data_IF_052439171728
#
_entry.id   IF_052439171728
#
_cell.length_a   1.000
_cell.length_b   1.000
_cell.length_c   1.000
_cell.angle_alpha   90.00
_cell.angle_beta   90.00
_cell.angle_gamma   90.00
#
_symmetry.space_group_name_H-M   'P 1'
#
loop_
_entity.id
_entity.type
_entity.pdbx_description
1 polymer ?
#
# COMPACT_ATOMS: atom_id res chain seq x y z
N UNK A 1 -20.25 19.96 19.84
CA UNK A 1 -19.43 20.87 18.85
C UNK A 1 -18.05 20.09 17.54
N UNK A 2 -17.14 19.52 17.96
CA UNK A 2 -16.57 18.56 17.34
C UNK A 2 -16.71 18.17 16.23
N UNK A 3 -18.19 17.49 16.11
CA UNK A 3 -18.76 16.36 14.89
C UNK A 3 -19.49 17.45 14.36
N UNK A 4 -19.83 18.70 14.89
CA UNK A 4 -20.29 19.61 13.93
C UNK A 4 -19.19 20.63 12.63
N UNK A 5 -18.06 20.22 13.58
CA UNK A 5 -17.00 21.38 12.92
C UNK A 5 -16.42 21.01 11.60
N UNK A 6 -15.98 18.98 11.89
CA UNK A 6 -15.50 18.16 10.83
C UNK A 6 -16.99 18.34 9.68
N UNK A 7 -18.05 18.39 10.02
CA UNK A 7 -18.74 18.10 9.02
C UNK A 7 -18.96 19.15 8.45
N UNK A 8 -18.87 20.49 8.95
CA UNK A 8 -18.72 21.46 7.74
C UNK A 8 -17.38 22.14 7.32
N UNK A 9 -16.15 21.38 7.62
CA UNK A 9 -15.09 21.38 6.76
C UNK A 9 -15.30 20.39 5.45
N UNK A 10 -15.86 19.43 6.02
CA UNK A 10 -15.70 18.38 4.73
C UNK A 10 -16.79 18.62 3.88
N UNK A 11 -17.71 19.44 3.98
CA UNK A 11 -18.82 19.79 3.22
C UNK A 11 -17.80 21.35 2.39
N UNK A 12 -16.90 21.91 2.82
CA UNK A 12 -16.03 22.89 2.34
C UNK A 12 -15.29 22.33 1.10
N UNK A 13 -14.61 21.09 1.72
CA UNK A 13 -13.46 20.67 1.07
C UNK A 13 -14.47 19.79 -0.15
N UNK A 14 -15.47 19.34 -0.08
CA UNK A 14 -16.34 19.36 -1.75
C UNK A 14 -16.41 20.22 -2.52
N UNK A 15 -16.67 21.39 -2.22
CA UNK A 15 -16.51 22.27 -3.04
C UNK A 15 -15.16 22.66 -4.22
N UNK A 16 -13.96 21.88 -3.33
CA UNK A 16 -12.93 22.37 -3.97
C UNK A 16 -12.42 20.63 -4.39
N UNK A 17 -13.48 19.83 -4.83
CA UNK A 17 -12.91 18.56 -5.31
C UNK A 17 -12.18 18.89 -6.70
N UNK A 18 -11.09 18.60 -7.02
CA UNK A 18 -10.18 18.60 -8.31
C UNK A 18 -9.58 17.43 -9.17
N UNK A 19 -9.89 16.30 -8.53
CA UNK A 19 -9.90 15.48 -8.34
C UNK A 19 -10.56 13.96 -8.56
N UNK A 20 -10.33 13.59 -9.77
CA UNK A 20 -11.25 12.02 -10.02
C UNK A 20 -11.07 10.73 -9.70
N UNK A 21 -11.53 10.07 -8.96
CA UNK A 21 -11.04 8.35 -8.49
C UNK A 21 -9.83 8.13 -9.89
N UNK A 22 -10.57 8.20 -11.15
CA UNK A 22 -9.32 7.60 -11.78
C UNK A 22 -8.09 8.44 -12.34
N UNK A 23 -7.98 10.14 -11.82
CA UNK A 23 -6.67 10.89 -11.95
C UNK A 23 -6.12 10.43 -10.45
N UNK A 24 -6.54 10.23 -9.74
CA UNK A 24 -5.78 9.45 -8.26
C UNK A 24 -5.18 8.00 -8.75
N UNK A 25 -5.57 6.83 -9.53
CA UNK A 25 -5.48 5.91 -9.80
C UNK A 25 -3.54 6.25 -10.77
N UNK A 26 -4.14 7.32 -11.82
CA UNK A 26 -2.78 7.29 -12.73
C UNK A 26 -2.35 8.00 -11.58
N UNK A 27 -1.98 9.12 -11.05
CA UNK A 27 -0.88 9.24 -10.17
C UNK A 27 -0.26 8.48 -9.42
N UNK A 28 -1.47 7.56 -8.41
CA UNK A 28 -0.36 5.58 -7.80
C UNK A 28 0.26 4.71 -9.03
N UNK A 29 -0.17 4.77 -10.25
CA UNK A 29 0.55 3.88 -10.84
C UNK A 29 1.90 4.64 -11.66
N UNK A 30 1.78 6.23 -11.96
CA UNK A 30 3.38 6.72 -12.47
C UNK A 30 4.02 6.47 -10.88
N UNK A 31 3.65 6.92 -9.75
CA UNK A 31 4.35 7.07 -8.79
C UNK A 31 4.75 5.58 -8.05
N UNK A 32 4.36 4.50 -8.14
CA UNK A 32 4.66 2.83 -8.30
C UNK A 32 5.59 2.88 -9.27
N UNK A 33 5.43 3.46 -10.77
CA UNK A 33 6.69 3.34 -11.59
C UNK A 33 7.79 3.62 -11.55
N UNK A 34 7.88 4.91 -10.72
CA UNK A 34 9.03 5.99 -10.14
C UNK A 34 9.74 4.79 -8.94
N UNK A 35 8.65 4.55 -8.64
CA UNK A 35 9.61 3.51 -7.42
C UNK A 35 10.23 2.53 -7.82
N UNK A 36 9.60 1.40 -8.70
CA UNK A 36 10.19 0.50 -9.21
C UNK A 36 11.41 0.42 -9.96
N UNK A 37 11.38 1.58 -11.23
CA UNK A 37 12.16 2.10 -11.56
C UNK A 37 13.55 2.86 -11.22
N UNK A 38 13.16 3.04 -9.83
CA UNK A 38 14.08 3.72 -8.70
C UNK A 38 15.11 2.24 -8.31
N UNK A 39 14.15 1.42 -7.47
CA UNK A 39 14.84 0.53 -6.87
C UNK A 39 15.24 -0.90 -7.97
N UNK A 40 15.12 -1.15 -9.24
CA UNK A 40 15.59 -1.88 -9.82
C UNK A 40 16.28 -1.55 -10.57
N UNK A 41 16.52 -0.33 -11.77
CA UNK A 41 17.10 -0.31 -12.38
C UNK A 41 18.33 0.92 -12.05
N UNK A 42 18.15 1.61 -11.76
CA UNK A 42 18.99 2.99 -10.43
C UNK A 42 19.78 2.28 -9.84
N UNK A 43 19.15 1.73 -8.97
CA UNK A 43 19.84 0.67 -7.85
C UNK A 43 20.69 -0.55 -8.51
N UNK A 44 20.32 -0.81 -9.23
CA UNK A 44 21.92 -1.73 -10.43
C UNK A 44 22.79 -1.02 -10.87
N UNK A 45 22.27 0.00 -11.30
CA UNK A 45 23.49 1.15 -11.81
C UNK A 45 24.38 1.68 -11.18
N UNK A 46 23.97 2.00 -9.74
CA UNK A 46 24.73 2.82 -8.53
C UNK A 46 25.36 1.18 -8.22
N UNK A 47 24.79 0.23 -7.55
CA UNK A 47 25.55 -0.90 -7.06
C UNK A 47 26.73 -1.63 -8.12
N UNK A 48 26.42 -1.59 -9.35
CA UNK A 48 26.87 -2.88 -10.38
C UNK A 48 27.93 -1.37 -11.51
N UNK A 49 27.82 -0.28 -11.39
CA UNK A 49 28.38 0.23 -12.03
C UNK A 49 29.03 1.65 -11.29
N UNK A 50 28.71 2.62 -10.47
CA UNK A 50 28.98 3.89 -9.59
C UNK A 50 29.57 3.42 -8.65
N UNK A 51 29.44 2.75 -8.22
CA UNK A 51 30.05 2.19 -6.30
C UNK A 51 31.12 1.73 -6.98
N UNK A 52 31.77 0.98 -7.77
CA UNK A 52 33.05 0.12 -8.38
C UNK A 52 33.58 1.65 -8.85
N UNK A 53 33.34 2.50 -9.65
CA UNK A 53 33.83 3.79 -10.02
C UNK A 53 34.47 4.59 -9.54
N UNK A 54 33.30 4.47 -8.19
CA UNK A 54 33.93 5.80 -7.21
C UNK A 54 35.27 4.61 -6.27
N UNK A 55 35.13 3.60 -5.95
CA UNK A 55 36.14 3.32 -5.08
C UNK A 55 37.46 3.15 -5.96
N UNK A 56 37.67 3.16 -7.26
CA UNK A 56 38.48 3.11 -8.23
C UNK A 56 39.02 4.57 -8.31
N UNK A 57 38.50 5.53 -7.35
CA UNK A 57 38.84 6.78 -7.66
C UNK A 57 37.92 7.47 -8.68
N UNK A 58 37.47 7.07 -9.49
CA UNK A 58 36.81 7.41 -10.70
C UNK A 58 35.62 8.55 -11.09
N UNK A 59 35.31 8.68 -9.74
CA UNK A 59 34.01 9.94 -9.04
C UNK A 59 33.97 9.97 -7.67
N UNK A 60 33.92 11.50 -7.80
CA UNK A 60 34.56 12.22 -6.45
C UNK A 60 33.27 11.56 -5.15
N UNK A 61 33.66 12.39 -4.40
CA UNK A 61 32.39 11.71 -2.67
C UNK A 61 31.13 12.30 -3.39
N UNK A 62 31.56 14.11 -3.61
CA UNK A 62 30.38 14.67 -3.72
C UNK A 62 29.36 13.80 -4.66
N UNK A 63 29.95 13.75 -5.83
CA UNK A 63 29.37 13.35 -7.28
C UNK A 63 28.49 11.85 -6.64
N UNK A 64 29.06 11.02 -6.05
CA UNK A 64 28.23 9.91 -5.54
C UNK A 64 27.35 9.81 -4.92
N UNK A 65 27.50 10.43 -3.42
CA UNK A 65 26.14 10.66 -3.08
C UNK A 65 25.16 11.83 -3.21
N UNK A 66 25.52 12.48 -4.04
CA UNK A 66 24.91 13.96 -5.02
C UNK A 66 23.60 13.01 -5.41
N UNK A 67 24.06 11.88 -6.20
CA UNK A 67 23.33 10.77 -7.18
C UNK A 67 22.66 9.73 -6.20
N UNK A 68 23.23 9.16 -4.77
CA UNK A 68 22.77 8.26 -4.32
C UNK A 68 21.50 9.41 -3.24
N UNK A 69 22.33 10.02 -3.10
CA UNK A 69 20.33 11.05 -2.34
C UNK A 69 19.72 11.80 -3.38
N UNK A 70 19.77 11.60 -4.27
CA UNK A 70 18.55 12.52 -5.71
C UNK A 70 17.63 10.89 -5.73
N UNK A 71 18.31 9.64 -5.92
CA UNK A 71 17.59 8.48 -5.83
C UNK A 71 16.69 8.35 -4.41
N UNK A 72 17.22 7.95 -3.14
CA UNK A 72 16.98 8.01 -2.25
C UNK A 72 15.89 9.32 -1.68
N UNK A 73 15.98 10.48 -1.80
CA UNK A 73 15.45 11.26 -0.76
C UNK A 73 13.94 12.03 -2.28
N UNK A 74 14.48 11.83 -3.22
CA UNK A 74 13.39 12.25 -4.68
C UNK A 74 12.82 11.13 -4.92
N UNK A 75 13.66 10.35 -5.83
CA UNK A 75 12.90 9.16 -6.53
C UNK A 75 12.03 8.37 -5.49
N UNK A 76 12.74 8.23 -4.68
CA UNK A 76 11.80 6.71 -3.78
C UNK A 76 11.04 7.50 -2.94
N UNK A 77 10.95 9.11 -2.23
CA UNK A 77 10.20 9.84 -1.30
C UNK A 77 9.12 10.09 -2.74
N UNK A 78 9.08 10.78 -3.74
CA UNK A 78 7.36 10.43 -4.90
C UNK A 78 7.37 9.19 -5.21
N UNK A 79 7.99 8.08 -4.94
CA UNK A 79 7.87 6.65 -5.28
C UNK A 79 6.77 5.79 -3.92
N UNK A 80 6.63 6.49 -3.05
CA UNK A 80 6.59 5.70 -1.53
C UNK A 80 5.13 6.09 -1.38
N UNK A 81 4.76 7.21 -1.86
CA UNK A 81 3.06 7.87 -2.13
C UNK A 81 2.21 6.73 -2.81
N UNK A 82 2.65 5.81 -3.79
CA UNK A 82 1.82 5.09 -4.27
C UNK A 82 0.87 4.33 -3.27
N UNK A 83 1.54 3.73 -2.40
CA UNK A 83 0.88 2.41 -1.76
C UNK A 83 -0.43 2.84 -0.88
N UNK A 84 0.12 4.08 -0.13
CA UNK A 84 -0.95 5.16 0.15
C UNK A 84 -2.43 5.12 -0.62
N UNK A 85 -1.92 5.93 -2.00
CA UNK A 85 -3.04 5.66 -2.72
C UNK A 85 -3.61 4.69 -2.80
N UNK A 86 -3.24 3.52 -3.16
CA UNK A 86 -4.08 1.96 -3.76
C UNK A 86 -4.61 2.16 -2.39
N UNK A 87 -4.03 1.88 -0.97
CA UNK A 87 -4.81 1.55 0.09
C UNK A 87 -6.51 2.33 0.07
N UNK A 88 -6.02 3.99 0.05
CA UNK A 88 -6.99 4.39 -0.17
C UNK A 88 -8.10 4.07 -1.13
N UNK A 89 -7.98 4.11 -2.56
CA UNK A 89 -8.69 3.47 -3.65
C UNK A 89 -9.36 2.09 -3.24
N UNK A 90 -8.65 1.20 -2.88
CA UNK A 90 -8.85 0.27 -1.98
C UNK A 90 -9.93 0.67 -1.30
N UNK A 91 -9.75 1.13 -0.63
CA UNK A 91 -10.99 1.13 1.00
C UNK A 91 -12.65 1.98 0.26
N UNK A 92 -11.79 2.99 -0.42
CA UNK A 92 -13.13 3.47 -1.09
C UNK A 92 -13.88 2.69 -2.04
N UNK A 93 -12.95 2.00 -3.39
CA UNK A 93 -13.47 1.22 -4.09
C UNK A 93 -14.33 -0.01 -3.51
N UNK A 94 -14.14 -0.73 -2.41
CA UNK A 94 -15.07 -1.73 -1.91
C UNK A 94 -16.34 -0.88 -1.98
N UNK A 95 -16.59 0.14 -1.12
CA UNK A 95 -17.68 0.78 -1.27
C UNK A 95 -18.52 0.54 -2.31
N UNK A 96 -17.89 1.39 -3.52
CA UNK A 96 -18.43 1.39 -4.40
C UNK A 96 -18.77 0.53 -5.92
N UNK A 97 -18.14 -0.90 -5.11
CA UNK A 97 -18.43 -1.89 -6.14
C UNK A 97 -19.29 -2.99 -5.74
N UNK A 98 -20.36 -3.18 -6.89
CA UNK A 98 -21.48 -3.90 -6.76
C UNK A 98 -20.85 -4.99 -6.84
N UNK A 99 -19.64 -5.76 -7.35
CA UNK A 99 -19.67 -7.08 -7.41
C UNK A 99 -18.53 -7.57 -6.45
N UNK A 100 -18.43 -7.78 -5.83
CA UNK A 100 -16.99 -7.92 -4.87
C UNK A 100 -16.58 -9.45 -5.27
N UNK A 101 -16.53 -10.36 -5.63
CA UNK A 101 -16.43 -11.45 -6.28
C UNK A 101 -15.57 -11.16 -7.08
N UNK A 102 -16.17 -10.49 -8.31
CA UNK A 102 -15.11 -9.96 -9.31
C UNK A 102 -13.86 -9.13 -9.05
N UNK A 103 -14.11 -8.53 -8.29
CA UNK A 103 -12.80 -7.27 -7.50
C UNK A 103 -12.16 -8.24 -6.95
N UNK A 104 -12.38 -8.99 -6.00
CA UNK A 104 -11.17 -10.25 -5.27
C UNK A 104 -10.37 -10.73 -6.35
N UNK A 105 -11.64 -11.72 -6.86
CA UNK A 105 -10.94 -12.61 -8.12
C UNK A 105 -9.87 -11.47 -9.06
N UNK A 106 -10.34 -10.04 -9.00
CA UNK A 106 -9.28 -9.59 -10.07
C UNK A 106 -7.67 -8.99 -9.31
N UNK A 107 -8.16 -8.79 -8.18
CA UNK A 107 -6.76 -8.26 -7.22
C UNK A 107 -5.99 -9.76 -7.00
N UNK A 108 -6.45 -10.99 -6.95
CA UNK A 108 -5.59 -12.30 -6.93
C UNK A 108 -5.02 -12.28 -8.39
N UNK A 109 -5.52 -12.70 -8.97
CA UNK A 109 -5.50 -12.16 -10.55
C UNK A 109 -4.75 -11.61 -10.65
N UNK A 110 -4.67 -10.28 -10.69
CA UNK A 110 -3.65 -9.07 -10.30
C UNK A 110 -2.06 -9.63 -9.87
N UNK A 111 -2.24 -9.82 -8.20
CA UNK A 111 -1.03 -10.19 -7.59
C UNK A 111 -0.39 -11.66 -8.43
N UNK A 112 -1.49 -12.62 -9.05
CA UNK A 112 -0.24 -13.83 -9.77
C UNK A 112 0.39 -13.52 -10.56
N UNK A 113 -0.01 -12.53 -11.93
CA UNK A 113 0.40 -12.50 -12.94
C UNK A 113 1.34 -11.38 -12.27
N UNK A 114 1.61 -10.19 -11.20
CA UNK A 114 2.59 -9.07 -11.26
C UNK A 114 3.78 -9.93 -10.19
N UNK A 115 3.54 -11.31 -9.69
CA UNK A 115 4.50 -11.93 -8.89
C UNK A 115 5.86 -11.69 -10.12
N UNK A 116 5.39 -12.50 -11.19
CA UNK A 116 6.47 -12.97 -12.18
C UNK A 116 7.35 -11.86 -12.64
N UNK A 117 7.05 -10.39 -12.53
CA UNK A 117 8.49 -9.03 -13.14
C UNK A 117 8.73 -8.76 -11.84
N UNK A 118 7.75 -8.62 -11.04
CA UNK A 118 8.48 -8.55 -9.43
C UNK A 118 9.48 -9.40 -8.89
N UNK A 119 8.91 -10.75 -8.69
CA UNK A 119 10.94 -11.55 -8.53
C UNK A 119 12.38 -11.47 -9.96
N UNK A 120 11.32 -10.83 -11.10
CA UNK A 120 12.59 -11.15 -11.47
C UNK A 120 13.34 -9.53 -11.61
N UNK A 121 12.33 -8.58 -11.39
CA UNK A 121 12.60 -6.90 -10.31
C UNK A 121 13.85 -6.48 -9.68
N UNK A 122 13.09 -7.43 -8.08
CA UNK A 122 13.57 -7.35 -7.18
C UNK A 122 14.66 -8.33 -7.02
N UNK A 123 14.38 -9.47 -7.24
CA UNK A 123 14.92 -10.73 -6.61
C UNK A 123 15.48 -11.85 -7.37
N UNK A 124 15.89 -11.39 -8.75
CA UNK A 124 16.33 -12.03 -9.78
C UNK A 124 17.93 -13.03 -8.95
N UNK A 125 18.99 -11.89 -8.88
CA UNK A 125 20.24 -12.65 -7.94
C UNK A 125 19.69 -13.82 -6.89
N UNK A 126 18.74 -13.65 -6.19
CA UNK A 126 18.19 -14.63 -5.06
C UNK A 126 17.73 -16.01 -5.80
N UNK A 127 16.60 -15.26 -6.97
CA UNK A 127 15.86 -16.79 -7.33
C UNK A 127 16.81 -17.68 -8.00
N UNK A 128 17.93 -17.07 -9.00
CA UNK A 128 18.55 -17.62 -9.74
C UNK A 128 20.09 -18.82 -8.62
N UNK A 129 20.40 -17.96 -7.36
CA UNK A 129 21.08 -18.67 -6.55
C UNK A 129 20.11 -19.98 -5.85
N UNK A 130 19.38 -19.54 -5.69
CA UNK A 130 17.81 -21.01 -5.23
C UNK A 130 17.67 -21.62 -6.10
N UNK A 131 18.19 -21.86 -7.54
CA UNK A 131 17.69 -23.00 -8.52
C UNK A 131 16.24 -22.53 -9.13
N UNK A 132 15.64 -21.23 -8.37
CA UNK A 132 13.94 -20.91 -8.53
C UNK A 132 13.55 -20.25 -9.45
N UNK A 133 14.60 -19.42 -10.22
CA UNK A 133 14.34 -18.64 -11.30
C UNK A 133 13.21 -19.09 -12.10
N UNK A 134 12.35 -18.22 -12.74
CA UNK A 134 12.08 -17.04 -12.57
C UNK A 134 11.48 -16.31 -10.70
N UNK A 135 10.93 -17.32 -10.22
CA UNK A 135 10.35 -17.24 -9.00
C UNK A 135 11.47 -16.65 -8.21
N UNK A 136 10.43 -16.09 -6.52
CA UNK A 136 11.37 -15.78 -5.56
C UNK A 136 9.97 -16.18 -4.13
N UNK A 137 9.94 -17.39 -4.28
CA UNK A 137 8.33 -17.63 -3.09
C UNK A 137 8.76 -17.07 -1.40
N UNK A 138 9.94 -16.65 -1.32
CA UNK A 138 10.20 -15.74 0.26
C UNK A 138 9.34 -14.81 0.13
N UNK A 139 8.99 -13.93 -0.88
CA UNK A 139 8.56 -12.70 -0.99
C UNK A 139 7.35 -12.43 -1.64
N UNK A 140 6.26 -11.46 -1.26
CA UNK A 140 5.42 -11.52 -1.96
C UNK A 140 4.77 -10.12 -2.46
N UNK A 141 4.36 -10.07 -3.30
CA UNK A 141 3.87 -8.46 -4.30
C UNK A 141 2.90 -7.57 -3.23
N UNK A 142 3.35 -5.99 -3.53
CA UNK A 142 2.23 -5.20 -3.27
C UNK A 142 0.55 -5.92 -3.02
N UNK A 143 0.41 -6.69 -4.47
CA UNK A 143 -0.95 -6.49 -4.89
C UNK A 143 -1.53 -8.06 -3.60
N UNK A 144 -0.61 -8.99 -3.27
CA UNK A 144 -1.07 -9.77 -2.53
C UNK A 144 -1.57 -9.13 -0.58
N UNK A 145 -0.53 -7.76 -0.53
CA UNK A 145 -1.30 -7.17 0.89
C UNK A 145 -2.56 -6.85 0.27
N UNK A 146 -2.53 -6.05 -0.91
CA UNK A 146 -4.17 -5.59 -1.33
C UNK A 146 -5.44 -6.34 -1.45
N UNK A 147 -5.02 -7.78 -1.77
CA UNK A 147 -5.81 -9.07 -1.71
C UNK A 147 -6.05 -9.44 -0.48
N UNK A 148 -5.40 -9.25 0.55
CA UNK A 148 -5.38 -9.88 2.16
C UNK A 148 -6.20 -8.58 2.69
N UNK A 149 -6.22 -7.31 1.92
CA UNK A 149 -6.60 -5.97 2.94
C UNK A 149 -7.79 -5.97 2.24
N UNK A 150 -8.60 -6.29 1.11
CA UNK A 150 -9.74 -5.88 0.55
C UNK A 150 -10.46 -7.55 1.34
N UNK A 151 -9.96 -8.95 1.69
CA UNK A 151 -10.44 -10.11 2.21
C UNK A 151 -10.83 -9.24 3.91
N UNK A 152 -10.06 -8.71 3.90
CA UNK A 152 -9.97 -7.74 5.24
C UNK A 152 -11.58 -6.95 5.50
N UNK A 153 -11.38 -6.53 4.79
CA UNK A 153 -12.74 -5.63 4.80
C UNK A 153 -13.53 -6.07 4.38
N UNK A 154 -14.06 -7.26 3.26
CA UNK A 154 -15.73 -8.08 3.54
C UNK A 154 -15.59 -8.89 4.90
N UNK A 155 -14.50 -9.38 5.44
CA UNK A 155 -14.71 -10.38 6.55
C UNK A 155 -15.11 -9.15 7.75
N UNK A 156 -14.56 -8.01 7.73
CA UNK A 156 -14.88 -7.20 9.26
C UNK A 156 -16.38 -6.44 8.57
N UNK A 157 -16.82 -6.41 7.22
CA UNK A 157 -18.28 -6.38 7.06
C UNK A 157 -18.75 -7.82 7.11
N UNK A 158 -19.08 -8.63 7.20
CA UNK A 158 -19.77 -9.80 7.41
C UNK A 158 -19.78 -9.97 8.96
N UNK A 159 -18.78 -9.76 9.43
CA UNK A 159 -18.68 -9.75 11.26
C UNK A 159 -19.79 -8.71 11.77
N UNK A 160 -19.45 -7.52 11.23
CA UNK A 160 -20.32 -6.61 11.89
C UNK A 160 -22.06 -6.99 11.32
N UNK A 161 -22.24 -7.54 10.50
CA UNK A 161 -24.06 -8.11 10.06
C UNK A 161 -24.34 -9.17 10.81
N UNK A 162 -23.33 -10.03 11.06
CA UNK A 162 -23.86 -10.82 12.08
C UNK A 162 -24.34 -10.79 13.27
N UNK A 163 -23.61 -9.54 13.73
CA UNK A 163 -23.50 -9.22 15.33
C UNK A 163 -25.07 -8.70 15.54
N UNK A 164 -26.18 -9.20 15.46
CA UNK A 164 -27.53 -8.80 15.77
C UNK A 164 -27.76 -7.63 17.35
N UNK A 165 -28.38 -6.16 17.14
CA UNK A 165 -28.43 -5.41 17.88
C UNK A 165 -27.98 -3.87 18.14
N UNK A 166 -28.40 -3.34 18.54
CA UNK A 166 -28.02 -1.60 19.08
C UNK A 166 -27.44 -0.95 19.92
N UNK A 167 -27.70 -2.11 21.26
CA UNK A 167 -27.48 -1.53 22.78
C UNK A 167 -25.79 -1.61 22.69
N UNK A 168 -25.13 -0.95 23.85
CA UNK A 168 -23.53 -1.01 23.93
C UNK A 168 -23.01 -1.74 23.81
N UNK A 169 -23.48 -3.02 24.88
CA UNK A 169 -22.92 -4.13 24.54
C UNK A 169 -22.15 -4.67 22.91
N UNK A 170 -23.83 -4.73 22.01
CA UNK A 170 -23.20 -5.61 20.40
C UNK A 170 -22.38 -4.34 20.04
N UNK A 171 -22.43 -3.10 20.41
CA UNK A 171 -21.37 -2.17 19.67
C UNK A 171 -20.16 -2.42 20.30
N UNK A 172 -19.45 -2.84 21.17
CA UNK A 172 -18.37 -3.13 21.85
C UNK A 172 -17.92 -4.07 21.39
N UNK A 173 -19.02 -5.06 20.97
CA UNK A 173 -18.60 -6.92 20.35
C UNK A 173 -18.27 -6.66 18.86
N UNK A 174 -18.99 -6.05 18.40
CA UNK A 174 -18.73 -5.51 16.90
C UNK A 174 -17.40 -5.20 16.58
N UNK A 175 -16.98 -3.78 17.50
CA UNK A 175 -15.60 -3.40 17.39
C UNK A 175 -14.20 -4.58 17.61
N UNK A 176 -14.41 -5.04 19.27
CA UNK A 176 -13.57 -6.05 19.48
C UNK A 176 -13.85 -7.54 18.41
N UNK A 177 -14.21 -7.79 17.67
CA UNK A 177 -14.87 -8.55 16.77
C UNK A 177 -13.70 -8.19 15.56
N UNK A 178 -14.14 -6.71 15.17
CA UNK A 178 -13.56 -6.32 13.91
C UNK A 178 -11.81 -6.18 14.10
N UNK A 179 -11.60 -5.63 15.30
CA UNK A 179 -10.19 -5.80 15.74
C UNK A 179 -9.23 -6.76 15.47
N UNK A 180 -9.58 -8.02 16.19
CA UNK A 180 -9.25 -9.63 15.93
C UNK A 180 -9.41 -9.94 14.55
N UNK A 181 -10.13 -9.62 13.57
CA UNK A 181 -10.36 -9.94 12.58
C UNK A 181 -8.61 -9.08 11.65
N UNK A 182 -8.81 -7.75 11.95
CA UNK A 182 -7.98 -6.78 11.87
C UNK A 182 -6.23 -7.61 12.18
N UNK A 183 -6.36 -8.00 13.25
CA UNK A 183 -4.80 -8.41 13.77
C UNK A 183 -4.66 -10.06 13.15
N UNK A 184 -5.51 -10.96 13.08
CA UNK A 184 -5.32 -12.29 12.42
C UNK A 184 -5.53 -11.91 10.62
N UNK A 185 -5.65 -10.97 10.17
CA UNK A 185 -5.57 -11.06 8.65
C UNK A 185 -3.88 -10.05 9.12
N UNK A 186 -3.33 -9.15 9.76
CA UNK A 186 -2.25 -8.86 9.58
C UNK A 186 -1.15 -10.07 9.82
N UNK A 187 -1.49 -10.72 10.86
CA UNK A 187 -0.41 -11.76 11.24
C UNK A 187 -0.69 -12.33 9.92
N UNK A 188 -1.64 -13.02 9.32
CA UNK A 188 -1.44 -13.91 7.74
C UNK A 188 -0.84 -13.82 6.93
N UNK A 189 -0.83 -11.96 6.76
CA UNK A 189 0.15 -11.35 5.85
C UNK A 189 1.53 -11.18 6.35
N UNK A 190 2.32 -11.31 7.27
CA UNK A 190 3.32 -11.16 7.78
C UNK A 190 3.91 -12.56 7.23
N UNK A 191 2.78 -13.77 7.56
CA UNK A 191 3.38 -14.87 7.55
C UNK A 191 3.55 -15.45 5.70
N UNK A 192 2.52 -15.00 4.80
CA UNK A 192 2.69 -14.93 3.42
C UNK A 192 3.92 -14.56 2.82
N UNK A 193 4.52 -13.24 3.98
CA UNK A 193 5.97 -11.95 3.55
C UNK A 193 5.34 -11.60 2.78
N UNK A 194 4.43 -10.76 2.51
CA UNK A 194 3.93 -9.62 1.54
C UNK A 194 4.69 -8.50 1.67
N UNK A 195 4.49 -7.63 0.85
CA UNK A 195 5.01 -6.53 0.82
C UNK A 195 5.36 -5.14 1.41
N UNK A 196 3.67 -5.15 1.83
CA UNK A 196 3.67 -4.05 3.23
C UNK A 196 3.05 -4.88 4.39
N UNK A 197 3.23 -6.28 4.51
CA UNK A 197 2.75 -7.15 5.67
C UNK A 197 1.67 -7.06 6.27
N UNK A 198 1.82 -7.05 7.45
CA UNK A 198 1.11 -6.68 8.69
C UNK A 198 0.61 -5.15 8.99
N UNK A 199 1.67 -4.21 8.41
CA UNK A 199 1.02 -2.51 7.69
C UNK A 199 0.20 -2.21 7.07
N UNK A 200 0.40 -2.98 5.84
CA UNK A 200 -1.15 -3.04 4.75
C UNK A 200 -2.13 -3.28 5.34
N UNK A 201 -1.86 -4.16 5.95
CA UNK A 201 -3.60 -4.93 6.50
C UNK A 201 -4.40 -3.79 7.12
N UNK A 202 -3.55 -3.03 8.26
CA UNK A 202 -3.91 -1.96 9.49
C UNK A 202 -4.33 -0.81 8.76
N UNK A 203 -3.16 -0.35 7.77
CA UNK A 203 -3.48 1.04 7.17
C UNK A 203 -5.10 0.56 6.12
N UNK A 204 -4.97 -0.12 5.31
CA UNK A 204 -6.69 -0.48 4.31
C UNK A 204 -7.29 -0.44 5.36
N UNK A 205 -7.68 -1.41 6.89
CA UNK A 205 -8.73 -1.21 7.70
C UNK A 205 -8.82 0.27 8.35
N UNK A 206 -7.76 1.12 8.55
CA UNK A 206 -7.80 2.30 9.28
C UNK A 206 -8.71 3.29 8.54
N UNK A 207 -8.04 3.49 6.80
CA UNK A 207 -8.72 4.16 6.08
C UNK A 207 -9.93 3.40 5.82
N UNK A 208 -10.43 2.45 5.74
CA UNK A 208 -11.89 2.08 6.17
C UNK A 208 -12.91 2.68 6.96
N UNK A 209 -12.08 2.39 7.98
CA UNK A 209 -13.16 2.88 9.44
C UNK A 209 -13.23 4.47 9.31
N UNK A 210 -12.20 5.30 8.70
CA UNK A 210 -12.16 6.70 8.45
C UNK A 210 -13.15 7.27 7.83
N UNK A 211 -13.29 6.81 6.52
CA UNK A 211 -14.17 6.67 5.02
C UNK A 211 -14.99 8.21 6.00
N UNK A 212 -15.78 7.99 6.69
CA UNK A 212 -17.12 9.17 6.75
C UNK A 212 -16.18 10.32 7.34
N UNK A 213 -15.12 10.89 7.41
CA UNK A 213 -15.04 11.89 7.52
C UNK A 213 -13.67 11.91 6.73
N UNK A 214 -13.64 13.20 5.83
CA UNK A 214 -12.04 12.95 4.85
C UNK A 214 -11.32 13.68 5.68
N UNK A 215 -11.35 14.40 6.46
CA UNK A 215 -10.74 15.10 7.15
C UNK A 215 -9.59 14.34 7.76
N UNK A 216 -10.24 13.15 8.59
CA UNK A 216 -9.59 12.50 9.36
C UNK A 216 -8.80 11.01 8.47
N UNK A 217 -9.67 10.73 7.23
CA UNK A 217 -8.51 9.88 6.16
C UNK A 217 -7.65 10.55 6.36
N UNK A 218 -7.64 11.67 5.09
CA UNK A 218 -6.71 12.62 4.97
C UNK A 218 -5.13 12.39 5.96
N UNK A 219 -5.38 12.74 7.22
CA UNK A 219 -4.75 12.52 8.21
C UNK A 219 -4.10 11.32 8.24
N UNK A 220 -4.92 10.24 8.44
CA UNK A 220 -4.42 8.86 8.25
C UNK A 220 -3.50 8.89 7.66
N UNK A 221 -4.04 9.25 6.18
CA UNK A 221 -3.27 9.34 4.72
C UNK A 221 -1.25 9.72 5.13
N UNK A 222 -1.40 10.69 5.68
CA UNK A 222 -0.40 11.46 5.78
C UNK A 222 0.76 10.75 7.11
N UNK A 223 -0.54 10.34 7.96
CA UNK A 223 0.47 9.68 8.67
C UNK A 223 1.40 8.42 8.41
N UNK A 224 0.56 7.90 7.23
CA UNK A 224 0.88 6.29 6.78
C UNK A 224 2.13 6.94 5.39
N UNK A 225 1.56 7.59 5.22
CA UNK A 225 3.13 8.59 3.97
C UNK A 225 4.24 8.61 5.08
N UNK A 226 4.50 9.52 6.13
CA UNK A 226 5.38 9.57 7.28
C UNK A 226 6.01 8.28 7.56
N UNK A 227 5.28 7.38 7.85
CA UNK A 227 5.67 6.19 8.38
C UNK A 227 6.81 5.25 7.38
N UNK A 228 6.15 5.50 5.99
CA UNK A 228 6.53 4.80 5.15
C UNK A 228 7.35 5.36 4.39
N UNK A 229 8.05 6.67 4.54
CA UNK A 229 9.28 7.29 4.14
C UNK A 229 10.20 7.28 5.29
#
# INVERSE_FOLDING_TARGET
MKRFMIKRVDKRLQAVQCLTGNKIKIIACITMLIDHFSKIFLESIMNDKLFPLYLAGGMSTEQFYGIDAFQKNILNGIGTIAFPLFCLLLSEGFFYTKNRKRYIGGMLAFALISEVPFDIGFFSRYSIAEGTFPFYLQYQNVFFTLFLGLLTLVIIEKVALKISGDGRKSKVTKILCQLGVVIIMAIIAELVKCDYGSQGIVYVSMLYFLRKSRLLQSAGFLIMYMVTT
#
